data_IF_916001922653
#
_entry.id   IF_916001922653
#
_cell.length_a   1.000
_cell.length_b   1.000
_cell.length_c   1.000
_cell.angle_alpha   90.00
_cell.angle_beta   90.00
_cell.angle_gamma   90.00
#
_symmetry.space_group_name_H-M   'P 1'
#
loop_
_entity.id
_entity.type
_entity.pdbx_description
1 polymer ?
#
# COMPACT_ATOMS: atom_id res chain seq x y z
N UNK A 1 19.29 -11.33 0.31
CA UNK A 1 17.86 -11.49 -0.21
C UNK A 1 17.70 -11.84 -1.76
N UNK A 2 17.45 -12.91 -2.03
CA UNK A 2 17.01 -12.59 -3.87
C UNK A 2 15.85 -11.96 -3.81
N UNK A 3 15.82 -10.70 -4.50
CA UNK A 3 14.72 -10.13 -5.27
C UNK A 3 13.49 -10.64 -5.52
N UNK A 4 12.33 -10.91 -4.70
CA UNK A 4 11.21 -10.98 -5.37
C UNK A 4 10.68 -10.25 -6.22
N UNK A 5 10.57 -11.40 -7.93
CA UNK A 5 10.02 -10.79 -9.08
C UNK A 5 8.38 -11.43 -9.28
N UNK A 6 7.44 -10.71 -8.93
CA UNK A 6 6.26 -11.04 -8.96
C UNK A 6 5.58 -11.05 -9.99
N UNK A 7 4.61 -12.04 -10.88
CA UNK A 7 4.46 -11.88 -12.57
C UNK A 7 3.13 -11.36 -12.19
N UNK A 8 2.66 -10.58 -11.13
CA UNK A 8 1.86 -10.02 -11.33
C UNK A 8 1.96 -8.39 -10.27
N UNK A 9 1.23 -6.91 -11.46
CA UNK A 9 1.21 -6.07 -10.26
C UNK A 9 1.02 -6.03 -8.48
N UNK A 10 0.26 -7.11 -8.13
CA UNK A 10 -0.63 -7.44 -7.03
C UNK A 10 0.53 -8.53 -6.17
N UNK A 11 0.98 -7.65 -4.81
CA UNK A 11 1.96 -7.82 -4.18
C UNK A 11 1.39 -8.42 -2.86
N UNK A 12 1.26 -8.65 -2.40
CA UNK A 12 0.62 -9.30 -0.33
C UNK A 12 1.91 -9.63 0.06
N UNK A 13 2.18 -8.36 1.00
CA UNK A 13 3.48 -8.37 1.49
C UNK A 13 3.05 -9.59 3.32
N UNK A 14 3.65 -9.72 3.52
CA UNK A 14 3.79 -10.86 4.75
C UNK A 14 5.07 -11.29 5.34
N UNK A 15 4.98 -10.53 6.61
CA UNK A 15 6.24 -10.30 7.33
C UNK A 15 6.09 -11.08 8.73
N UNK A 16 7.01 -11.71 8.86
CA UNK A 16 7.48 -12.84 9.41
C UNK A 16 9.00 -12.68 10.46
N UNK A 17 8.35 -12.21 11.54
CA UNK A 17 9.23 -11.44 12.65
C UNK A 17 10.24 -10.33 11.89
N UNK A 18 9.99 -9.52 10.94
CA UNK A 18 10.19 -8.42 10.16
C UNK A 18 10.17 -7.07 11.22
N UNK A 19 10.98 -6.09 10.57
CA UNK A 19 10.54 -4.61 10.81
C UNK A 19 10.22 -4.31 9.54
N UNK A 20 9.13 -3.13 9.82
CA UNK A 20 8.31 -2.51 9.02
C UNK A 20 9.43 -1.40 7.92
N UNK A 21 10.07 -0.52 8.94
CA UNK A 21 11.16 0.47 8.48
C UNK A 21 11.98 -0.28 7.07
N UNK A 22 12.88 -1.38 7.97
CA UNK A 22 13.85 -1.88 6.77
C UNK A 22 13.18 -2.75 6.05
N UNK A 23 11.59 -3.01 5.90
CA UNK A 23 10.82 -4.05 4.92
C UNK A 23 10.77 -2.87 3.86
N UNK A 24 10.40 -1.43 4.11
CA UNK A 24 10.33 -0.47 3.42
C UNK A 24 11.52 0.18 2.39
N UNK A 25 12.48 0.17 3.09
CA UNK A 25 13.70 0.16 3.07
C UNK A 25 14.16 -0.63 1.21
N UNK A 26 13.87 -2.27 2.00
CA UNK A 26 14.29 -3.38 1.26
C UNK A 26 13.90 -3.49 0.01
N UNK A 27 12.46 -2.92 0.01
CA UNK A 27 11.24 -2.95 -1.18
C UNK A 27 11.28 -1.56 -2.16
N UNK A 28 12.05 -0.60 -1.75
CA UNK A 28 11.56 0.87 -2.10
C UNK A 28 10.75 1.35 -1.95
N UNK A 29 10.16 1.22 -1.04
CA UNK A 29 8.35 1.50 -1.17
C UNK A 29 7.84 1.75 0.46
N UNK A 30 6.66 3.01 0.80
CA UNK A 30 6.87 3.27 1.75
C UNK A 30 5.76 2.45 2.54
N UNK A 31 6.09 1.22 3.51
CA UNK A 31 5.09 0.47 4.27
C UNK A 31 4.86 1.28 4.97
N UNK A 32 3.35 1.30 5.64
CA UNK A 32 2.91 1.41 6.54
C UNK A 32 1.77 0.13 7.18
N UNK A 33 2.33 0.27 9.02
CA UNK A 33 1.12 -0.52 9.29
C UNK A 33 0.23 -0.18 9.93
N UNK A 34 -0.80 -0.47 9.48
CA UNK A 34 -2.56 0.21 9.79
C UNK A 34 -3.15 -0.44 11.15
N UNK A 35 -2.89 -0.47 11.96
CA UNK A 35 -3.26 -1.18 13.05
C UNK A 35 -4.67 -0.49 13.38
N UNK A 36 -5.55 -0.86 13.44
CA UNK A 36 -6.82 -0.87 14.20
C UNK A 36 -7.87 0.33 12.84
N UNK A 37 -7.15 0.32 11.35
CA UNK A 37 -7.37 0.72 10.31
C UNK A 37 -7.28 2.36 10.44
N UNK A 38 -6.37 3.30 11.35
CA UNK A 38 -6.63 4.64 11.55
C UNK A 38 -6.08 5.24 10.35
N UNK A 39 -4.85 5.01 9.24
CA UNK A 39 -4.80 5.20 8.05
C UNK A 39 -6.11 5.10 7.17
N UNK A 40 -6.78 3.90 7.17
CA UNK A 40 -7.26 3.68 6.11
C UNK A 40 -9.15 4.54 6.71
N UNK A 41 -9.43 4.57 7.75
CA UNK A 41 -10.37 5.34 8.42
C UNK A 41 -10.02 7.04 7.93
N UNK A 42 -8.69 7.66 7.98
CA UNK A 42 -8.74 8.79 7.71
C UNK A 42 -8.69 9.53 6.16
N UNK A 43 -8.07 8.01 5.34
CA UNK A 43 -8.63 8.10 3.66
C UNK A 43 -9.57 7.79 3.22
N UNK A 44 -10.59 7.34 4.09
CA UNK A 44 -12.19 6.70 3.75
C UNK A 44 -11.93 5.47 2.74
N UNK A 45 -11.15 4.64 3.02
CA UNK A 45 -10.77 3.35 1.93
C UNK A 45 -12.03 2.59 2.40
N UNK A 46 -12.55 2.33 1.54
CA UNK A 46 -13.44 1.06 1.75
C UNK A 46 -13.11 -0.28 0.91
N UNK A 47 -12.55 -0.68 0.08
CA UNK A 47 -12.30 -1.40 -0.40
C UNK A 47 -10.56 -1.32 -0.79
N UNK A 48 -10.26 -2.56 -1.27
CA UNK A 48 -8.87 -2.72 -1.70
C UNK A 48 -8.84 -3.62 -3.66
N UNK A 49 -7.71 -3.76 -4.23
CA UNK A 49 -6.71 -2.21 -4.34
C UNK A 49 -7.23 -0.96 -4.13
N UNK A 50 -6.85 0.04 -3.39
CA UNK A 50 -6.93 1.48 -3.51
C UNK A 50 -5.45 2.07 -3.81
N UNK A 51 -5.58 3.05 -5.26
CA UNK A 51 -4.11 3.54 -5.24
C UNK A 51 -4.71 5.31 -4.86
N UNK A 52 -3.77 5.66 -3.66
CA UNK A 52 -4.13 7.10 -3.64
C UNK A 52 -2.72 8.08 -4.32
N UNK A 53 -2.99 8.71 -4.93
CA UNK A 53 -1.73 10.23 -5.56
C UNK A 53 -2.76 11.89 -5.38
N UNK A 54 -1.37 12.66 -5.38
CA UNK A 54 -1.94 14.01 -5.13
C UNK A 54 -2.99 14.17 -6.39
N UNK A 55 -3.97 14.75 -5.74
CA UNK A 55 -4.18 15.76 -7.22
C UNK A 55 -3.47 16.56 -8.27
N UNK A 56 -3.70 17.16 -9.27
CA UNK A 56 -3.21 17.90 -10.13
C UNK A 56 -2.55 19.34 -9.30
N UNK A 57 -3.68 19.84 -8.56
CA UNK A 57 -4.03 20.74 -7.81
C UNK A 57 -3.32 21.01 -6.37
N UNK A 58 -2.43 19.70 -5.91
CA UNK A 58 -1.73 19.69 -4.98
C UNK A 58 -2.37 19.82 -3.51
N UNK A 59 -3.48 20.46 -3.29
CA UNK A 59 -4.46 20.41 -2.45
C UNK A 59 -5.54 19.58 -1.99
N UNK A 60 -5.36 18.66 -3.06
CA UNK A 60 -6.13 17.40 -2.57
C UNK A 60 -5.58 16.11 -2.78
N UNK A 61 -6.21 14.98 -2.60
CA UNK A 61 -5.14 13.28 -2.50
C UNK A 61 -6.14 13.36 -3.92
N UNK A 62 -6.50 12.41 -5.11
CA UNK A 62 -7.02 11.80 -6.01
C UNK A 62 -7.12 9.84 -4.66
N UNK A 63 -8.26 9.16 -4.67
CA UNK A 63 -8.15 7.91 -4.44
C UNK A 63 -9.20 7.29 -5.20
N UNK A 64 -8.40 6.08 -6.09
CA UNK A 64 -9.14 5.53 -7.43
C UNK A 64 -9.11 4.17 -6.47
N UNK A 65 -10.29 3.48 -6.32
CA UNK A 65 -10.35 2.09 -6.08
C UNK A 65 -10.46 1.08 -7.34
N UNK A 66 -9.91 -0.01 -7.68
CA UNK A 66 -9.88 -0.82 -8.70
C UNK A 66 -10.90 -2.02 -8.22
N UNK A 67 -11.52 -2.67 -9.24
CA UNK A 67 -11.82 -4.03 -9.38
C UNK A 67 -11.11 -5.08 -8.72
N UNK A 68 -11.42 -5.86 -7.02
CA UNK A 68 -10.77 -7.21 -6.97
C UNK A 68 -11.18 -8.07 -8.34
N UNK A 69 -10.46 -8.11 -9.41
CA UNK A 69 -10.76 -9.38 -9.69
C UNK A 69 -10.70 -10.73 -9.32
N UNK A 70 -11.80 -11.39 -9.21
CA UNK A 70 -12.01 -13.17 -8.29
C UNK A 70 -11.42 -13.85 -9.35
#
# INVERSE_FOLDING_TARGET
>A
MKRQVPDTLISKIILVKGSVPDTSVALDARIYFDQNGVLSKRFGLTAVPTRITPAPSGERLNIETFPAHQ
#
